data_IF_373077042526
#
_entry.id   IF_373077042526
#
_cell.length_a   1.000
_cell.length_b   1.000
_cell.length_c   1.000
_cell.angle_alpha   90.00
_cell.angle_beta   90.00
_cell.angle_gamma   90.00
#
_symmetry.space_group_name_H-M   'P 1'
#
loop_
_entity.id
_entity.type
_entity.pdbx_description
1 polymer ?
#
# COMPACT_ATOMS: atom_id res chain seq x y z
N UNK A 1 0.61 8.72 36.06
CA UNK A 1 -0.44 9.66 35.37
C UNK A 1 0.46 11.09 34.47
N UNK A 2 1.18 11.65 35.70
CA UNK A 2 1.73 13.11 34.94
C UNK A 2 2.80 13.20 33.58
N UNK A 3 3.39 12.19 33.80
CA UNK A 3 4.28 12.28 32.36
C UNK A 3 2.91 11.92 31.11
N UNK A 4 1.88 11.23 31.32
CA UNK A 4 1.45 11.40 29.71
C UNK A 4 0.54 12.42 29.74
N UNK A 5 0.32 13.03 30.88
CA UNK A 5 -0.42 14.63 30.56
C UNK A 5 0.63 15.51 29.93
N UNK A 6 1.74 15.32 30.25
CA UNK A 6 2.98 16.48 29.78
C UNK A 6 3.60 15.93 28.27
N UNK A 7 3.37 14.78 27.82
CA UNK A 7 3.24 14.14 26.68
C UNK A 7 2.95 15.02 25.58
N UNK A 8 0.93 15.04 25.98
CA UNK A 8 -0.33 14.86 25.03
C UNK A 8 -0.22 17.00 24.87
N UNK A 9 0.25 17.26 26.13
CA UNK A 9 0.37 19.02 26.27
C UNK A 9 1.36 19.42 25.04
N UNK A 10 2.72 18.35 25.15
CA UNK A 10 3.82 19.04 24.42
C UNK A 10 3.81 18.43 23.05
N UNK A 11 3.08 16.99 22.30
CA UNK A 11 1.99 16.95 21.24
C UNK A 11 1.15 18.33 20.34
N UNK A 12 0.70 18.74 21.12
CA UNK A 12 -0.83 19.27 21.36
C UNK A 12 0.01 21.16 21.12
N UNK A 13 1.25 21.17 21.82
CA UNK A 13 1.99 22.25 21.94
C UNK A 13 2.93 22.59 20.75
N UNK A 14 3.21 21.67 20.23
CA UNK A 14 4.03 21.45 18.62
C UNK A 14 3.03 21.27 17.29
N UNK A 15 1.64 20.58 17.68
CA UNK A 15 0.86 20.60 16.61
C UNK A 15 0.34 21.74 16.51
N UNK A 16 -0.06 22.73 17.47
CA UNK A 16 -0.64 24.24 17.58
C UNK A 16 0.27 25.09 16.88
N UNK A 17 1.65 24.95 17.87
CA UNK A 17 2.84 25.74 16.59
C UNK A 17 2.84 25.81 15.42
N UNK A 18 2.74 24.09 14.71
CA UNK A 18 2.58 24.18 13.11
C UNK A 18 1.56 24.91 12.76
N UNK A 19 0.00 24.75 13.12
CA UNK A 19 -0.66 25.20 12.71
C UNK A 19 -0.84 27.01 13.00
N UNK A 20 -0.04 27.12 14.03
CA UNK A 20 0.16 28.67 14.12
C UNK A 20 1.15 29.59 13.37
N UNK A 21 2.11 28.81 12.91
CA UNK A 21 2.91 29.09 12.08
C UNK A 21 3.07 29.03 10.25
N UNK A 22 1.33 28.48 10.10
CA UNK A 22 0.49 28.73 9.42
C UNK A 22 -0.05 29.65 9.27
N UNK A 23 -0.82 30.47 10.13
CA UNK A 23 -1.39 31.45 10.39
C UNK A 23 -0.86 32.90 10.59
N UNK A 24 0.65 32.62 10.85
CA UNK A 24 1.18 33.58 11.28
C UNK A 24 1.97 34.02 10.15
N UNK A 25 2.22 33.26 8.94
CA UNK A 25 2.91 33.97 7.72
C UNK A 25 1.87 34.73 6.47
N UNK A 26 0.87 34.74 6.69
CA UNK A 26 -0.14 35.43 6.01
C UNK A 26 -0.06 36.76 5.30
N UNK A 27 0.91 37.50 6.26
CA UNK A 27 1.30 38.86 6.09
C UNK A 27 2.22 39.10 5.84
N UNK A 28 3.64 38.18 5.79
CA UNK A 28 4.41 39.03 4.73
C UNK A 28 4.57 39.11 3.16
N UNK A 29 4.90 40.18 2.49
CA UNK A 29 4.69 39.90 1.38
C UNK A 29 6.41 39.64 0.82
N UNK A 30 6.62 38.20 0.15
CA UNK A 30 7.98 37.88 -0.63
C UNK A 30 7.17 36.42 -1.07
N UNK A 31 7.59 36.65 -2.29
CA UNK A 31 7.27 35.26 -3.59
C UNK A 31 7.59 33.84 -2.59
N UNK A 32 7.24 33.85 -1.77
CA UNK A 32 7.37 32.10 -0.97
C UNK A 32 6.07 31.12 -1.59
N UNK A 33 6.85 30.61 -3.08
CA UNK A 33 5.91 29.30 -3.33
C UNK A 33 5.95 28.75 -2.27
N UNK A 34 4.69 28.20 -2.37
CA UNK A 34 4.87 27.48 -1.24
C UNK A 34 4.86 25.53 -1.68
N UNK A 35 6.05 24.93 -1.67
CA UNK A 35 5.76 23.89 -1.96
C UNK A 35 5.19 22.58 -1.10
N UNK A 36 4.03 22.50 -1.63
CA UNK A 36 2.97 21.54 -0.85
C UNK A 36 3.95 20.38 -0.78
N UNK A 37 4.08 20.04 0.36
CA UNK A 37 4.91 18.61 0.87
C UNK A 37 4.32 17.34 0.61
N UNK A 38 4.78 16.63 -0.24
CA UNK A 38 4.16 15.44 -0.79
C UNK A 38 4.48 13.93 -0.17
N UNK A 39 3.38 13.25 0.28
CA UNK A 39 4.12 12.10 0.32
C UNK A 39 3.50 10.80 -0.70
N UNK A 40 3.90 9.36 -0.65
CA UNK A 40 3.33 8.70 -0.77
C UNK A 40 3.03 7.33 0.03
N UNK A 41 1.76 7.46 0.58
CA UNK A 41 2.06 5.83 1.04
C UNK A 41 1.53 4.58 0.40
N UNK A 42 2.09 4.13 -0.79
CA UNK A 42 1.71 3.09 -1.24
C UNK A 42 2.53 2.74 -2.55
N UNK A 43 3.33 2.23 -2.15
CA UNK A 43 4.97 1.68 -2.96
C UNK A 43 5.16 0.12 -2.76
N UNK A 44 5.76 -0.27 -3.79
CA UNK A 44 5.93 -2.14 -4.29
C UNK A 44 7.14 -1.40 -4.44
N UNK A 45 8.30 -2.73 -4.01
CA UNK A 45 9.78 -3.10 -4.86
C UNK A 45 9.75 -4.43 -5.06
N UNK A 46 11.17 -4.52 -5.59
CA UNK A 46 11.46 -5.92 -6.00
C UNK A 46 11.12 -6.85 -4.86
N UNK A 47 10.90 -6.66 -3.80
CA UNK A 47 10.81 -8.05 -2.56
C UNK A 47 8.99 -8.50 -2.89
N UNK A 48 8.10 -7.58 -3.39
CA UNK A 48 7.05 -8.40 -4.07
C UNK A 48 7.29 -8.10 -5.45
N UNK A 49 6.40 -7.26 -6.31
CA UNK A 49 6.43 -7.12 -7.73
C UNK A 49 6.85 -5.76 -8.20
N UNK A 50 7.43 -4.50 -7.47
CA UNK A 50 7.62 -4.09 -8.37
C UNK A 50 9.29 -4.27 -9.43
N UNK A 51 9.90 -3.27 -9.80
CA UNK A 51 10.88 -3.09 -10.48
C UNK A 51 12.50 -2.20 -10.16
N UNK A 52 12.17 -2.12 -9.32
CA UNK A 52 13.08 -1.32 -8.02
C UNK A 52 13.28 -1.79 -6.45
N UNK A 53 15.09 -2.06 -6.42
CA UNK A 53 15.20 -2.35 -4.86
C UNK A 53 14.59 -1.30 -3.92
N UNK A 54 14.43 -2.36 -2.71
CA UNK A 54 14.27 -0.53 -1.65
C UNK A 54 14.27 0.07 -1.52
N UNK A 55 16.34 0.31 -1.81
CA UNK A 55 16.79 1.34 -1.60
C UNK A 55 17.28 2.28 -2.99
N UNK A 56 16.41 1.75 -3.95
CA UNK A 56 16.35 1.98 -5.19
C UNK A 56 14.88 3.32 -5.18
N UNK A 57 13.81 2.37 -4.65
CA UNK A 57 12.46 3.19 -4.33
C UNK A 57 12.48 4.08 -3.60
N UNK A 58 13.67 4.51 -2.14
CA UNK A 58 13.87 5.39 -1.11
C UNK A 58 14.56 6.27 -1.77
N UNK A 59 15.64 6.06 -2.22
CA UNK A 59 16.49 6.97 -3.14
C UNK A 59 15.13 8.08 -4.24
N UNK A 60 14.83 7.36 -4.98
CA UNK A 60 14.04 7.76 -6.10
C UNK A 60 12.92 8.54 -5.16
N UNK A 61 12.30 8.03 -4.12
CA UNK A 61 11.24 9.18 -3.44
C UNK A 61 11.54 10.40 -2.98
N UNK A 62 13.21 10.49 -2.32
CA UNK A 62 13.78 11.54 -1.70
C UNK A 62 14.02 12.13 -3.22
N UNK A 63 14.24 11.77 -4.25
CA UNK A 63 15.06 12.68 -5.46
C UNK A 63 13.94 13.31 -5.84
N UNK A 64 12.26 12.70 -5.28
CA UNK A 64 11.56 13.26 -6.16
C UNK A 64 10.85 14.60 -5.02
N UNK A 65 11.82 14.85 -3.75
CA UNK A 65 11.56 15.87 -2.65
C UNK A 65 9.92 15.37 -2.17
N UNK A 66 9.56 13.92 -2.03
CA UNK A 66 8.75 13.65 -1.01
C UNK A 66 9.00 13.87 0.34
N UNK A 67 8.14 13.93 1.68
CA UNK A 67 8.28 14.25 3.06
C UNK A 67 8.05 12.66 3.43
N UNK A 68 7.71 11.66 2.72
CA UNK A 68 7.62 10.81 3.25
C UNK A 68 6.72 9.52 2.13
N UNK A 69 7.35 8.49 2.50
CA UNK A 69 6.81 7.16 2.00
C UNK A 69 6.68 6.25 2.71
N UNK A 70 5.99 5.30 2.36
CA UNK A 70 5.55 4.07 2.64
C UNK A 70 5.96 2.91 1.62
N UNK A 71 6.93 2.12 2.31
CA UNK A 71 6.73 0.50 1.53
C UNK A 71 5.76 -0.05 1.84
N UNK A 72 5.41 -0.92 1.06
CA UNK A 72 4.05 -1.61 1.29
C UNK A 72 3.74 -2.63 -0.13
N UNK A 73 5.19 -3.47 0.49
CA UNK A 73 4.95 -4.64 -0.38
C UNK A 73 3.83 -5.69 -0.49
N UNK A 74 3.77 -6.90 -1.53
CA UNK A 74 2.81 -7.56 -1.64
C UNK A 74 2.95 -8.44 -0.50
N UNK A 75 2.11 -8.94 0.94
CA UNK A 75 2.11 -10.05 2.04
C UNK A 75 3.58 -10.30 1.84
N UNK A 76 4.46 -9.24 2.51
CA UNK A 76 5.70 -9.56 2.91
C UNK A 76 6.21 -8.00 3.45
N UNK A 77 7.07 -7.97 4.34
CA UNK A 77 8.05 -7.35 4.79
C UNK A 77 9.70 -7.47 4.77
N UNK A 78 9.95 -8.33 3.88
CA UNK A 78 11.09 -8.08 3.79
C UNK A 78 12.20 -7.31 2.92
N UNK A 79 11.81 -6.35 2.68
CA UNK A 79 12.32 -4.77 1.93
C UNK A 79 12.29 -3.69 3.16
N UNK A 80 11.52 -3.77 4.52
CA UNK A 80 11.66 -3.11 5.01
C UNK A 80 13.11 -2.74 5.48
N UNK A 81 13.94 -3.79 6.83
CA UNK A 81 15.09 -3.29 7.00
C UNK A 81 16.38 -2.40 6.13
N UNK A 82 16.00 -3.04 4.74
CA UNK A 82 16.79 -2.52 3.50
C UNK A 82 16.49 -1.19 3.31
N UNK A 83 15.16 -0.58 3.28
CA UNK A 83 14.22 0.30 3.29
C UNK A 83 14.99 1.61 4.01
N UNK A 84 14.94 1.22 5.71
CA UNK A 84 14.83 2.25 6.40
C UNK A 84 16.11 2.14 6.67
N UNK A 85 17.41 1.09 6.50
CA UNK A 85 18.79 1.89 6.11
C UNK A 85 19.29 2.67 5.14
N UNK A 86 18.52 2.58 3.89
CA UNK A 86 18.47 3.26 2.79
C UNK A 86 18.25 4.96 3.57
N UNK A 87 17.16 5.08 3.83
CA UNK A 87 16.79 6.65 5.12
C UNK A 87 17.69 6.78 5.71
N UNK A 88 18.43 6.53 6.49
CA UNK A 88 19.33 6.87 7.54
C UNK A 88 19.55 8.22 7.41
N UNK A 89 20.22 8.78 6.77
CA UNK A 89 20.55 9.94 6.73
C UNK A 89 19.79 11.02 6.15
N UNK A 90 18.22 10.63 5.43
CA UNK A 90 17.39 11.49 4.44
C UNK A 90 16.56 11.99 5.59
N UNK A 91 15.97 13.15 5.35
CA UNK A 91 15.24 13.65 6.21
C UNK A 91 14.02 13.24 5.45
N UNK A 92 13.56 12.48 5.06
CA UNK A 92 12.05 12.14 4.60
C UNK A 92 11.89 10.68 5.67
N UNK A 93 10.60 11.13 5.71
CA UNK A 93 10.48 9.96 6.81
C UNK A 93 9.95 8.73 5.58
N UNK A 94 10.27 7.65 6.46
CA UNK A 94 10.27 5.63 5.49
C UNK A 94 9.40 5.21 6.78
N UNK A 95 7.86 4.82 6.23
CA UNK A 95 7.36 4.45 6.94
C UNK A 95 7.10 2.78 6.91
N UNK A 96 7.55 1.91 7.65
CA UNK A 96 7.53 0.29 7.35
C UNK A 96 6.04 -0.20 7.14
N UNK A 97 5.60 -0.61 6.11
CA UNK A 97 4.68 -0.74 5.85
C UNK A 97 4.27 -2.32 4.98
N UNK A 98 3.57 -2.50 4.43
CA UNK A 98 2.81 -3.69 4.37
C UNK A 98 1.13 -4.10 3.34
N UNK A 99 1.11 -4.57 2.06
CA UNK A 99 -0.19 -4.61 1.55
C UNK A 99 -0.26 -6.23 1.93
N UNK A 100 -1.44 -6.27 2.44
CA UNK A 100 -2.08 -7.84 2.15
C UNK A 100 -3.08 -8.17 1.44
N UNK A 101 -3.16 -9.54 0.63
CA UNK A 101 -4.32 -9.75 -0.06
C UNK A 101 -5.19 -10.68 0.81
N UNK A 102 -6.64 -10.24 0.96
CA UNK A 102 -7.59 -11.07 1.37
C UNK A 102 -8.73 -11.58 0.90
N UNK A 103 -9.79 -12.18 0.96
CA UNK A 103 -11.35 -12.58 -0.06
C UNK A 103 -12.02 -12.09 0.32
N UNK A 104 -12.71 -10.94 -0.02
CA UNK A 104 -13.95 -10.49 0.21
C UNK A 104 -15.40 -10.84 -0.68
N UNK A 105 -15.96 -11.27 -0.32
CA UNK A 105 -17.21 -12.21 -1.47
C UNK A 105 -16.71 -12.39 -2.93
N UNK A 106 -15.57 -13.68 -2.79
CA UNK A 106 -14.88 -14.08 -3.84
C UNK A 106 -14.09 -12.97 -4.11
N UNK A 107 -13.49 -12.13 -3.96
CA UNK A 107 -13.06 -10.99 -4.64
C UNK A 107 -11.77 -10.76 -4.13
N UNK A 108 -10.39 -10.56 -4.63
CA UNK A 108 -9.35 -9.98 -3.83
C UNK A 108 -9.55 -8.87 -3.62
N UNK A 109 -9.00 -8.57 -2.37
CA UNK A 109 -8.96 -7.08 -1.71
C UNK A 109 -7.92 -6.83 -1.05
N UNK A 110 -7.25 -5.99 -1.09
CA UNK A 110 -5.92 -5.86 -0.23
C UNK A 110 -6.01 -4.76 0.97
N UNK A 111 -5.27 -5.27 2.18
CA UNK A 111 -5.34 -3.78 2.48
C UNK A 111 -4.38 -3.62 3.70
N UNK A 112 -3.24 -2.55 3.56
CA UNK A 112 -2.52 -2.13 3.66
C UNK A 112 -2.00 -2.05 5.53
N UNK A 113 -0.78 -1.94 5.81
CA UNK A 113 -0.21 -1.52 6.97
C UNK A 113 0.04 -0.92 7.15
N UNK A 114 0.03 0.39 7.44
CA UNK A 114 1.16 1.48 7.81
C UNK A 114 1.74 1.23 9.25
N UNK A 115 3.00 1.61 9.49
CA UNK A 115 3.91 2.01 11.01
C UNK A 115 3.65 0.57 11.68
N UNK A 116 3.95 -0.69 10.83
CA UNK A 116 3.28 -2.06 11.17
C UNK A 116 5.18 -2.39 12.37
N UNK A 117 5.23 -2.92 13.43
CA UNK A 117 6.14 -3.44 13.68
C UNK A 117 6.47 -5.10 12.82
N UNK A 118 7.48 -4.56 11.82
CA UNK A 118 7.38 -5.85 11.02
C UNK A 118 8.99 -6.57 10.76
N UNK A 119 9.20 -6.69 12.46
CA UNK A 119 9.56 -8.21 13.13
C UNK A 119 8.85 -8.38 14.46
N UNK A 120 7.30 -8.07 14.43
CA UNK A 120 6.33 -8.82 15.46
C UNK A 120 6.50 -10.76 15.03
N UNK A 121 6.15 -11.00 16.31
CA UNK A 121 6.67 -12.74 15.69
C UNK A 121 5.04 -13.08 15.36
N UNK A 122 3.81 -12.53 15.72
CA UNK A 122 2.71 -12.70 15.44
C UNK A 122 2.64 -12.64 13.87
N UNK A 123 2.55 -11.57 13.61
CA UNK A 123 2.95 -10.65 12.08
C UNK A 123 3.49 -11.73 11.32
N UNK A 124 4.60 -12.34 11.53
CA UNK A 124 5.67 -13.27 10.98
C UNK A 124 4.80 -14.30 10.80
N UNK A 125 4.35 -14.83 11.60
CA UNK A 125 3.70 -16.45 11.77
C UNK A 125 2.63 -16.23 10.97
N UNK A 126 1.48 -14.90 10.65
CA UNK A 126 0.62 -15.07 9.69
C UNK A 126 0.94 -14.39 8.24
N UNK A 127 1.82 -13.94 8.00
CA UNK A 127 2.51 -13.73 6.74
C UNK A 127 3.04 -15.22 6.38
N UNK A 128 3.86 -15.82 6.76
CA UNK A 128 4.50 -17.37 6.51
C UNK A 128 3.59 -17.92 6.16
N UNK A 129 2.14 -18.17 7.05
CA UNK A 129 1.16 -18.95 6.48
C UNK A 129 0.47 -18.63 4.72
N UNK A 130 0.05 -17.11 4.95
CA UNK A 130 -0.55 -16.46 4.03
C UNK A 130 0.55 -16.39 2.58
N UNK A 131 2.03 -16.89 3.00
CA UNK A 131 3.38 -16.72 1.86
C UNK A 131 2.68 -18.34 1.05
N UNK A 132 2.42 -19.37 2.04
CA UNK A 132 2.62 -20.67 1.63
C UNK A 132 1.28 -20.76 0.92
N UNK A 133 0.18 -20.10 0.94
CA UNK A 133 -1.17 -20.38 0.50
C UNK A 133 -1.35 -19.89 -0.58
N UNK A 134 -0.27 -18.74 -0.74
CA UNK A 134 0.30 -18.19 -2.59
C UNK A 134 0.84 -18.61 -2.96
N UNK A 135 2.07 -19.39 -2.67
CA UNK A 135 3.02 -20.56 -3.50
C UNK A 135 2.05 -21.18 -3.50
N UNK A 136 1.30 -22.13 -3.23
CA UNK A 136 0.78 -23.17 -3.61
C UNK A 136 -0.22 -23.15 -4.88
N UNK A 137 -1.04 -21.85 -4.77
CA UNK A 137 -1.69 -21.72 -5.79
C UNK A 137 -1.17 -21.08 -7.08
N UNK A 138 0.16 -20.52 -6.54
CA UNK A 138 1.20 -20.23 -7.77
C UNK A 138 1.49 -21.20 -8.33
N UNK A 139 1.84 -22.53 -7.77
CA UNK A 139 2.29 -23.84 -8.05
C UNK A 139 1.12 -24.09 -9.28
N UNK A 140 -0.03 -24.35 -8.45
CA UNK A 140 -0.92 -25.18 -9.48
C UNK A 140 -1.70 -24.31 -10.63
N UNK A 141 -1.19 -22.81 -10.60
CA UNK A 141 -1.37 -22.07 -12.07
C UNK A 141 -0.33 -22.63 -13.10
N UNK A 142 0.90 -22.23 -12.67
CA UNK A 142 1.81 -22.81 -13.20
C UNK A 142 1.95 -24.32 -14.03
N UNK A 143 1.69 -25.14 -12.97
CA UNK A 143 1.07 -26.04 -13.70
C UNK A 143 0.19 -26.30 -14.68
N UNK A 144 -0.93 -25.09 -14.48
CA UNK A 144 -2.14 -25.24 -15.75
C UNK A 144 -1.55 -24.84 -16.83
N UNK A 145 -0.32 -24.22 -17.12
CA UNK A 145 0.07 -23.30 -18.27
C UNK A 145 0.83 -24.25 -18.55
N UNK A 146 1.70 -24.96 -18.03
CA UNK A 146 3.00 -26.06 -18.55
C UNK A 146 2.44 -26.80 -19.41
N UNK A 147 0.91 -27.48 -18.84
CA UNK A 147 -0.13 -28.53 -19.12
C UNK A 147 -0.67 -28.15 -20.42
N UNK A 148 -0.64 -26.91 -20.86
CA UNK A 148 -1.17 -26.33 -22.34
C UNK A 148 -0.19 -26.33 -22.95
N UNK A 149 0.62 -26.39 -22.42
CA UNK A 149 2.49 -25.82 -23.66
C UNK A 149 2.64 -24.41 -23.44
N UNK A 150 2.54 -23.94 -22.34
CA UNK A 150 3.13 -22.42 -22.50
C UNK A 150 4.53 -23.10 -21.38
N UNK A 151 5.64 -22.41 -21.69
CA UNK A 151 7.07 -22.57 -21.67
C UNK A 151 7.17 -21.71 -20.48
N UNK A 152 6.60 -21.65 -19.10
CA UNK A 152 7.02 -20.59 -18.11
C UNK A 152 7.44 -21.94 -17.07
N UNK A 153 8.73 -20.94 -16.47
CA UNK A 153 9.21 -21.63 -15.08
C UNK A 153 9.22 -21.07 -14.08
N UNK A 154 9.35 -21.75 -12.71
CA UNK A 154 9.78 -20.96 -11.58
C UNK A 154 10.51 -19.75 -11.50
N UNK A 155 11.88 -20.14 -11.99
CA UNK A 155 13.12 -18.95 -12.10
C UNK A 155 12.18 -17.91 -13.18
N UNK A 156 11.66 -17.85 -13.92
CA UNK A 156 10.81 -17.01 -14.75
C UNK A 156 9.96 -15.75 -13.86
N UNK A 157 9.21 -16.81 -13.07
CA UNK A 157 8.56 -16.44 -12.06
C UNK A 157 9.17 -15.14 -10.69
N UNK A 158 10.36 -15.77 -10.54
CA UNK A 158 11.51 -15.02 -9.44
C UNK A 158 11.32 -13.70 -10.07
N UNK A 159 11.87 -13.70 -11.52
CA UNK A 159 12.16 -12.59 -11.81
C UNK A 159 14.07 -11.82 -11.47
N UNK A 160 14.46 -12.93 -11.26
CA UNK A 160 16.05 -12.54 -10.53
C UNK A 160 16.30 -12.56 -9.22
N UNK A 161 15.07 -12.31 -8.64
CA UNK A 161 15.06 -12.20 -7.19
C UNK A 161 14.49 -13.30 -6.38
N UNK A 162 15.53 -14.95 -6.06
CA UNK A 162 14.61 -16.22 -5.66
C UNK A 162 14.33 -15.64 -4.09
N UNK A 163 13.94 -14.32 -3.44
CA UNK A 163 13.30 -14.23 -2.24
C UNK A 163 11.72 -13.58 -2.68
N UNK A 164 11.54 -12.93 -3.71
CA UNK A 164 10.49 -12.17 -3.92
C UNK A 164 9.39 -12.84 -3.85
N UNK A 165 7.94 -12.15 -3.23
CA UNK A 165 6.49 -12.85 -3.22
C UNK A 165 6.54 -12.99 -4.80
N UNK A 166 5.88 -13.79 -5.27
CA UNK A 166 5.54 -14.51 -6.31
C UNK A 166 3.81 -13.65 -6.77
N UNK A 167 3.24 -12.71 -7.62
CA UNK A 167 2.39 -12.25 -7.74
C UNK A 167 1.31 -12.43 -8.86
N UNK A 168 0.43 -12.45 -9.87
CA UNK A 168 0.03 -12.42 -10.70
C UNK A 168 0.70 -12.01 -11.94
N UNK A 169 1.20 -10.45 -11.42
CA UNK A 169 1.83 -9.84 -12.26
C UNK A 169 3.55 -10.75 -12.80
N UNK A 170 4.08 -11.38 -11.70
CA UNK A 170 4.89 -12.31 -12.23
C UNK A 170 4.88 -12.78 -14.10
N UNK A 171 3.56 -13.80 -13.14
CA UNK A 171 2.96 -14.22 -14.11
C UNK A 171 2.76 -13.52 -15.92
N UNK A 172 2.26 -12.60 -15.54
CA UNK A 172 1.69 -11.70 -16.98
C UNK A 172 3.36 -11.12 -17.71
N UNK A 173 4.50 -10.76 -16.35
CA UNK A 173 5.46 -10.50 -17.03
C UNK A 173 6.35 -11.93 -18.12
N UNK A 174 6.40 -13.15 -17.32
CA UNK A 174 6.91 -14.19 -18.22
C UNK A 174 6.02 -14.65 -19.22
N UNK A 175 5.05 -14.41 -19.60
CA UNK A 175 4.72 -14.29 -20.65
C UNK A 175 4.63 -13.84 -21.62
N UNK A 176 4.89 -12.69 -20.87
CA UNK A 176 4.89 -11.15 -22.03
C UNK A 176 6.57 -11.79 -22.74
N UNK A 177 7.65 -12.10 -21.51
CA UNK A 177 8.83 -12.53 -22.23
C UNK A 177 9.08 -13.77 -22.77
N UNK A 178 8.05 -14.57 -22.65
CA UNK A 178 7.71 -15.76 -23.79
C UNK A 178 6.96 -15.54 -25.02
N UNK A 179 6.76 -13.99 -25.39
CA UNK A 179 5.80 -13.85 -26.73
C UNK A 179 4.56 -14.66 -26.62
N UNK A 180 4.09 -14.67 -25.36
CA UNK A 180 2.82 -15.76 -25.43
C UNK A 180 1.80 -13.98 -25.50
N UNK A 181 2.09 -13.03 -25.13
CA UNK A 181 1.09 -11.92 -25.61
C UNK A 181 2.22 -10.78 -25.48
N UNK A 182 1.65 -9.52 -26.24
CA UNK A 182 2.27 -8.35 -26.43
C UNK A 182 1.80 -7.43 -25.47
N UNK A 183 1.57 -7.41 -24.24
CA UNK A 183 1.50 -6.54 -22.80
C UNK A 183 0.85 -7.66 -21.81
N UNK A 184 0.98 -6.84 -20.60
CA UNK A 184 0.87 -7.03 -19.62
C UNK A 184 -0.74 -7.11 -19.25
N UNK A 185 -1.32 -6.13 -19.63
CA UNK A 185 -2.80 -5.99 -19.39
C UNK A 185 -3.24 -6.99 -20.34
N UNK A 186 -2.87 -7.43 -21.16
CA UNK A 186 -3.37 -8.36 -22.54
C UNK A 186 -3.54 -9.94 -21.47
N UNK A 187 -1.91 -9.65 -20.81
CA UNK A 187 -1.67 -11.49 -20.09
C UNK A 187 -3.48 -11.89 -18.89
N UNK A 188 -3.38 -10.68 -18.49
CA UNK A 188 -4.47 -10.22 -17.41
C UNK A 188 -6.11 -10.38 -17.73
N UNK A 189 -5.87 -9.52 -19.08
CA UNK A 189 -7.46 -10.32 -19.71
C UNK A 189 -7.91 -11.19 -20.12
N UNK A 190 -6.30 -12.13 -20.96
CA UNK A 190 -6.17 -13.44 -21.49
C UNK A 190 -6.55 -14.42 -20.62
N UNK A 191 -5.61 -14.45 -19.20
CA UNK A 191 -5.24 -15.54 -18.66
C UNK A 191 -5.16 -15.29 -17.46
N UNK A 192 -4.94 -14.21 -16.67
CA UNK A 192 -5.12 -14.33 -15.15
C UNK A 192 -6.23 -13.50 -14.12
N UNK A 193 -7.05 -12.73 -15.28
CA UNK A 193 -8.19 -12.28 -13.96
C UNK A 193 -9.09 -13.20 -13.68
N UNK A 194 -9.93 -12.29 -12.74
CA UNK A 194 -11.27 -14.16 -12.44
C UNK A 194 -11.62 -14.43 -13.68
N UNK A 195 -12.54 -15.21 -13.47
CA UNK A 195 -12.89 -15.81 -14.64
C UNK A 195 -12.17 -16.30 -15.88
N UNK A 196 -10.87 -16.06 -15.71
CA UNK A 196 -10.29 -16.83 -16.77
C UNK A 196 -9.39 -18.10 -16.73
N UNK A 197 -9.12 -18.71 -17.41
CA UNK A 197 -8.94 -20.29 -17.31
C UNK A 197 -7.15 -20.58 -16.53
N UNK A 198 -6.74 -19.78 -16.13
CA UNK A 198 -5.23 -19.98 -15.66
C UNK A 198 -5.40 -19.22 -13.95
N UNK A 199 -6.76 -18.36 -13.78
CA UNK A 199 -7.12 -18.06 -12.46
C UNK A 199 -7.18 -19.07 -11.94
N UNK A 200 -6.88 -19.20 -10.47
CA UNK A 200 -6.86 -20.01 -9.50
C UNK A 200 -7.36 -19.19 -8.07
N UNK A 201 -8.30 -19.28 -7.64
CA UNK A 201 -8.71 -18.45 -6.25
C UNK A 201 -7.99 -18.84 -4.80
N UNK A 202 -7.40 -17.58 -4.10
CA UNK A 202 -6.70 -18.23 -2.92
C UNK A 202 -7.70 -18.92 -2.06
N UNK A 203 -7.34 -19.88 -1.32
CA UNK A 203 -7.27 -20.23 0.12
C UNK A 203 -7.65 -19.11 1.34
N UNK A 204 -9.03 -18.96 1.54
CA UNK A 204 -9.46 -17.28 2.13
C UNK A 204 -8.65 -17.20 3.93
N UNK A 205 -8.00 -16.10 2.76
CA UNK A 205 -7.86 -15.13 4.32
C UNK A 205 -8.66 -14.27 4.10
N UNK A 206 -9.05 -14.02 5.49
CA UNK A 206 -10.36 -13.20 5.47
C UNK A 206 -9.91 -11.54 5.65
N UNK A 207 -10.82 -10.83 5.52
CA UNK A 207 -10.28 -9.28 6.22
C UNK A 207 -10.40 -9.45 7.25
N UNK A 208 -10.57 -9.71 8.01
CA UNK A 208 -11.15 -9.53 9.42
C UNK A 208 -9.17 -10.44 10.40
N UNK A 209 -8.75 -11.68 9.96
CA UNK A 209 -7.89 -12.05 9.96
C UNK A 209 -6.54 -10.98 9.97
N UNK A 210 -6.70 -10.51 8.25
CA UNK A 210 -5.41 -9.17 8.01
C UNK A 210 -5.60 -8.21 8.83
N UNK A 211 -6.96 -7.85 9.62
CA UNK A 211 -6.92 -6.63 10.28
C UNK A 211 -6.70 -6.81 12.10
N UNK A 212 -6.80 -8.35 12.26
CA UNK A 212 -6.20 -8.73 13.46
C UNK A 212 -5.09 -8.39 13.89
N UNK A 213 -4.21 -8.89 12.70
CA UNK A 213 -2.88 -9.34 12.42
C UNK A 213 -2.10 -7.96 12.33
N UNK A 214 -2.53 -7.10 11.17
CA UNK A 214 -2.01 -5.93 11.47
C UNK A 214 -1.82 -4.88 12.58
N UNK A 215 -3.02 -4.76 13.22
CA UNK A 215 -3.12 -4.47 14.87
C UNK A 215 -2.41 -5.08 15.62
N UNK A 216 -2.05 -6.12 15.84
CA UNK A 216 -1.16 -7.25 16.57
C UNK A 216 0.25 -6.55 16.69
N UNK A 217 0.60 -6.13 15.15
CA UNK A 217 1.88 -5.59 15.08
C UNK A 217 2.05 -4.19 15.28
N UNK A 218 0.99 -3.36 15.82
CA UNK A 218 0.80 -1.89 15.89
C UNK A 218 0.55 -1.07 14.74
N UNK A 219 0.13 -1.75 13.75
CA UNK A 219 -0.43 -1.02 12.38
C UNK A 219 -1.33 -0.04 12.36
N UNK A 220 -1.46 0.57 11.81
CA UNK A 220 -2.86 1.50 11.24
C UNK A 220 -3.06 0.66 9.68
N UNK A 221 -4.84 -0.09 9.81
CA UNK A 221 -4.69 -0.49 8.57
C UNK A 221 -5.70 0.13 7.59
N UNK A 222 -5.54 0.37 6.48
CA UNK A 222 -6.11 1.40 5.42
C UNK A 222 -6.51 0.22 4.21
N UNK A 223 -7.54 0.39 4.05
CA UNK A 223 -8.19 -0.64 2.54
C UNK A 223 -7.78 0.27 1.39
N UNK A 224 -6.80 -0.04 0.57
CA UNK A 224 -6.26 -0.39 -0.40
C UNK A 224 -6.92 -0.11 -1.89
N UNK A 225 -6.85 0.98 -2.87
CA UNK A 225 -7.59 1.61 -4.02
C UNK A 225 -9.03 0.68 -4.52
N UNK A 226 -9.96 0.82 -3.51
CA UNK A 226 -11.54 0.56 -3.25
C UNK A 226 -12.31 0.55 -4.30
N UNK A 227 -11.65 1.53 -5.61
CA UNK A 227 -12.37 1.57 -6.74
C UNK A 227 -11.99 0.45 -7.45
N UNK A 228 -11.20 -0.05 -7.39
CA UNK A 228 -10.21 -1.39 -8.36
C UNK A 228 -10.90 -2.61 -8.20
N UNK A 229 -11.70 -3.08 -6.97
CA UNK A 229 -12.81 -4.09 -6.48
C UNK A 229 -13.76 -4.77 -7.16
N UNK A 230 -14.09 -3.06 -8.45
CA UNK A 230 -15.62 -2.96 -9.20
C UNK A 230 -16.16 -3.37 -8.15
N UNK A 231 -17.14 -2.93 -7.48
CA UNK A 231 -18.26 -3.30 -6.45
C UNK A 231 -18.94 -2.08 -6.76
N UNK A 232 -19.21 -1.02 -6.99
CA UNK A 232 -19.78 -0.33 -7.39
C UNK A 232 -20.13 0.59 -5.85
N UNK A 233 -20.41 1.74 -5.91
CA UNK A 233 -20.54 2.56 -5.10
C UNK A 233 -21.03 2.63 -3.50
N UNK A 234 -22.50 1.29 -3.55
CA UNK A 234 -22.70 0.99 -2.25
C UNK A 234 -22.11 -0.28 -2.16
N UNK A 235 -21.40 -1.02 -2.87
CA UNK A 235 -21.01 -2.48 -2.48
C UNK A 235 -19.42 -1.68 -1.80
N UNK A 236 -18.88 -0.78 -2.75
CA UNK A 236 -17.44 -0.44 -1.92
C UNK A 236 -17.96 0.20 -0.52
N UNK A 237 -19.17 0.72 -0.28
CA UNK A 237 -19.47 1.28 0.83
C UNK A 237 -20.14 0.55 2.09
N UNK A 238 -20.34 -0.51 1.23
CA UNK A 238 -20.80 -2.06 1.93
C UNK A 238 -19.79 -2.57 2.93
N UNK A 239 -18.45 -2.89 1.88
CA UNK A 239 -17.14 -3.36 2.44
C UNK A 239 -16.44 -2.39 3.61
N UNK A 240 -16.56 -1.02 3.01
CA UNK A 240 -15.68 -0.03 4.10
C UNK A 240 -16.85 -0.22 5.12
N UNK A 241 -17.79 -0.43 5.82
CA UNK A 241 -18.68 -0.61 6.72
C UNK A 241 -18.47 -1.50 7.67
N UNK A 242 -18.09 -2.72 6.82
CA UNK A 242 -17.80 -4.03 7.51
C UNK A 242 -16.06 -4.20 8.20
N UNK A 243 -15.56 -3.35 7.17
CA UNK A 243 -14.07 -3.29 8.03
C UNK A 243 -14.00 -2.18 8.44
N UNK A 244 -14.89 -1.47 9.14
CA UNK A 244 -14.51 -0.46 10.30
C UNK A 244 -15.09 -1.25 11.38
N UNK A 245 -16.15 -1.82 11.24
CA UNK A 245 -16.25 -2.65 12.54
C UNK A 245 -15.57 -3.65 13.02
N UNK A 246 -14.45 -4.48 12.18
CA UNK A 246 -13.04 -4.67 12.82
C UNK A 246 -12.05 -4.05 12.85
N UNK A 247 -12.54 -2.94 12.95
CA UNK A 247 -10.88 -1.92 13.03
C UNK A 247 -10.52 -1.27 11.98
N UNK A 248 -10.47 -1.19 11.15
CA UNK A 248 -10.33 -0.23 9.97
C UNK A 248 -9.80 0.99 9.99
N UNK A 249 -8.76 1.63 10.06
CA UNK A 249 -8.28 3.25 10.51
C UNK A 249 -8.59 4.36 9.27
N UNK A 250 -7.74 3.75 8.33
CA UNK A 250 -7.73 4.86 7.01
C UNK A 250 -8.40 4.28 5.91
N UNK A 251 -8.74 5.16 4.65
CA UNK A 251 -9.51 4.56 3.43
C UNK A 251 -8.35 5.14 2.05
N UNK A 252 -7.37 4.79 1.59
CA UNK A 252 -6.97 5.10 0.20
C UNK A 252 -7.74 5.68 -0.25
N UNK A 253 -8.11 7.36 -0.37
CA UNK A 253 -9.02 8.20 -1.25
C UNK A 253 -8.08 8.43 -2.62
N UNK A 254 -6.68 8.72 -2.50
CA UNK A 254 -6.21 9.14 -3.76
C UNK A 254 -5.29 8.41 -4.17
N UNK A 255 -5.71 7.81 -5.15
CA UNK A 255 -4.88 6.74 -6.08
C UNK A 255 -5.12 6.98 -7.44
N UNK A 256 -3.48 6.41 -8.08
CA UNK A 256 -3.55 6.72 -9.62
C UNK A 256 -4.09 6.80 -10.42
N UNK A 257 -5.29 5.77 -10.15
CA UNK A 257 -6.29 5.32 -11.28
C UNK A 257 -7.46 5.97 -10.95
N UNK A 258 -7.73 6.97 -9.77
CA UNK A 258 -8.58 7.58 -9.61
C UNK A 258 -8.96 9.29 -10.11
N UNK A 259 -9.59 10.17 -10.44
CA UNK A 259 -9.73 11.00 -10.97
C UNK A 259 -10.62 12.02 -9.68
N UNK A 260 -10.54 13.06 -9.63
CA UNK A 260 -10.65 13.89 -8.83
C UNK A 260 -12.05 14.05 -7.91
N UNK A 261 -12.78 13.84 -8.78
CA UNK A 261 -14.27 13.37 -8.48
C UNK A 261 -14.70 11.93 -7.50
N UNK A 262 -13.88 10.85 -8.04
CA UNK A 262 -13.76 9.94 -7.44
C UNK A 262 -13.07 9.77 -5.66
N UNK A 263 -11.86 10.64 -5.98
CA UNK A 263 -11.02 11.17 -4.78
C UNK A 263 -12.01 11.97 -3.94
N UNK A 264 -12.82 12.85 -4.14
CA UNK A 264 -13.65 13.70 -3.16
C UNK A 264 -14.91 12.70 -2.93
N UNK A 265 -15.39 11.98 -3.45
CA UNK A 265 -16.15 11.00 -3.09
C UNK A 265 -15.89 9.66 -1.79
N UNK A 266 -14.88 9.30 -2.49
CA UNK A 266 -13.78 8.48 -1.42
C UNK A 266 -13.89 9.16 0.23
N UNK A 267 -13.36 10.72 0.07
CA UNK A 267 -12.88 11.29 0.74
C UNK A 267 -14.04 11.39 1.95
N UNK A 268 -15.06 11.58 1.08
CA UNK A 268 -16.90 11.89 1.99
C UNK A 268 -17.24 10.96 2.38
N UNK A 269 -16.95 9.56 2.15
CA UNK A 269 -16.93 8.16 2.65
C UNK A 269 -16.40 8.00 3.67
N UNK A 270 -14.56 8.08 3.57
CA UNK A 270 -13.98 8.10 4.38
C UNK A 270 -14.58 8.72 6.06
N UNK A 271 -14.77 10.16 5.64
CA UNK A 271 -15.41 11.48 6.82
C UNK A 271 -16.84 10.22 7.15
N UNK A 272 -17.81 9.58 6.60
CA UNK A 272 -19.12 9.35 7.12
C UNK A 272 -18.42 8.13 7.65
N UNK A 273 -17.52 7.31 7.72
CA UNK A 273 -16.89 6.00 8.75
C UNK A 273 -16.00 6.34 9.59
N UNK A 274 -15.91 7.98 10.26
CA UNK A 274 -14.69 8.19 10.99
C UNK A 274 -13.08 7.68 10.47
N UNK A 275 -12.44 7.43 9.51
CA UNK A 275 -11.48 6.83 8.51
C UNK A 275 -10.40 8.24 8.52
N UNK A 276 -9.30 8.19 8.84
CA UNK A 276 -8.43 8.80 7.70
C UNK A 276 -7.74 8.60 6.54
N UNK A 277 -8.16 10.01 5.73
CA UNK A 277 -7.87 10.01 4.10
C UNK A 277 -6.36 9.63 3.90
N UNK A 278 -5.97 8.35 3.05
CA UNK A 278 -4.97 8.06 2.46
C UNK A 278 -4.84 8.14 1.31
N UNK A 279 -3.33 7.92 0.86
CA UNK A 279 -3.02 7.78 -1.04
C UNK A 279 -1.76 7.59 -1.08
N UNK A 280 -1.51 6.85 -2.37
CA UNK A 280 -0.75 6.09 -3.09
C UNK A 280 -0.42 6.44 -4.38
N UNK A 281 0.81 5.98 -4.77
CA UNK A 281 0.96 5.92 -6.46
C UNK A 281 0.52 4.59 -6.70
N UNK A 282 0.68 3.67 -5.70
CA UNK A 282 1.04 2.19 -6.70
C UNK A 282 1.70 1.55 -7.81
N UNK A 283 2.88 2.37 -7.36
CA UNK A 283 4.18 2.49 -7.82
C UNK A 283 4.90 0.85 -7.96
N UNK A 284 5.43 0.55 -9.57
CA UNK A 284 5.32 -0.77 -9.17
C UNK A 284 6.81 -0.33 -10.74
N UNK A 285 7.40 0.53 -10.67
CA UNK A 285 8.41 1.09 -12.01
C UNK A 285 8.20 0.48 -13.26
N UNK A 286 8.55 -0.70 -13.60
CA UNK A 286 8.57 -0.89 -15.20
C UNK A 286 7.00 -2.20 -15.21
N UNK A 287 6.56 -2.34 -14.30
CA UNK A 287 5.46 -2.91 -14.62
C UNK A 287 4.57 -1.66 -14.71
N UNK A 288 4.66 -0.65 -14.06
CA UNK A 288 3.26 0.38 -14.28
C UNK A 288 4.41 2.12 -15.00
N UNK A 289 4.69 2.06 -16.54
CA UNK A 289 5.74 3.03 -16.59
C UNK A 289 5.48 3.95 -16.70
N UNK A 290 3.88 3.76 -16.62
CA UNK A 290 3.10 5.79 -16.60
C UNK A 290 2.43 6.00 -15.21
N UNK A 291 3.16 5.55 -14.18
CA UNK A 291 2.57 5.96 -12.77
C UNK A 291 4.53 6.37 -12.15
N UNK A 292 4.48 7.28 -11.32
CA UNK A 292 5.36 7.92 -10.80
C UNK A 292 5.66 7.50 -9.31
N UNK A 293 6.02 7.24 -8.29
CA UNK A 293 5.96 7.93 -6.92
C UNK A 293 5.98 8.98 -7.36
N UNK A 294 4.90 9.29 -5.87
CA UNK A 294 4.19 10.56 -5.74
C UNK A 294 3.44 11.31 -6.62
N UNK A 295 3.11 10.54 -7.82
CA UNK A 295 2.22 11.02 -8.51
C UNK A 295 1.54 9.39 -9.74
N UNK A 296 0.59 10.42 -10.14
CA UNK A 296 0.12 8.87 -11.50
C UNK A 296 -1.12 9.75 -12.47
N UNK A 297 -1.53 8.70 -12.70
CA UNK A 297 -2.96 8.96 -13.94
C UNK A 297 -3.56 9.95 -12.97
N UNK A 298 -4.50 10.98 -13.76
CA UNK A 298 -5.37 11.53 -13.18
C UNK A 298 -4.76 12.87 -11.76
N UNK A 299 -3.25 13.04 -11.95
CA UNK A 299 -3.26 14.19 -11.23
C UNK A 299 -2.69 13.94 -10.27
N UNK A 300 -2.42 12.55 -9.85
CA UNK A 300 -2.80 12.41 -8.03
C UNK A 300 -1.48 12.87 -7.31
N UNK A 301 -1.57 13.70 -6.30
CA UNK A 301 -0.79 14.67 -5.36
C UNK A 301 -1.27 14.65 -4.11
N UNK A 302 -0.48 13.45 -3.22
CA UNK A 302 -1.11 13.40 -1.49
C UNK A 302 -0.12 14.12 -0.95
N UNK A 303 -0.73 15.30 -0.20
CA UNK A 303 -0.41 16.56 0.78
C UNK A 303 -0.28 15.57 2.09
N UNK A 304 1.29 16.05 2.40
CA UNK A 304 1.49 15.61 4.19
C UNK A 304 0.85 15.53 4.91
N UNK A 305 -0.15 16.61 4.78
CA UNK A 305 -1.36 16.62 6.01
C UNK A 305 -1.69 16.06 6.39
N UNK A 306 -2.29 14.71 5.37
CA UNK A 306 -3.03 13.46 5.51
C UNK A 306 -1.85 12.89 6.39
N UNK A 307 -0.45 12.87 6.50
CA UNK A 307 -0.02 11.82 7.43
C UNK A 307 0.14 12.35 8.45
N UNK A 308 0.04 13.77 8.76
CA UNK A 308 -0.48 14.47 10.39
C UNK A 308 -2.27 13.69 10.91
N UNK A 309 -2.87 13.99 10.21
CA UNK A 309 -4.00 12.95 10.39
C UNK A 309 -4.11 11.79 10.57
N UNK A 310 -2.90 10.97 10.28
CA UNK A 310 -3.01 9.52 10.67
C UNK A 310 -2.30 9.68 12.29
N UNK A 311 -1.34 10.18 12.01
CA UNK A 311 -0.19 10.08 13.07
C UNK A 311 -1.20 10.74 14.65
N UNK A 312 -1.99 11.64 14.54
CA UNK A 312 -2.87 11.89 15.39
C UNK A 312 -4.02 10.79 15.68
N UNK A 313 -4.69 10.09 14.26
CA UNK A 313 -5.34 9.02 14.62
C UNK A 313 -4.84 7.84 15.56
N UNK A 314 -3.48 7.53 14.89
CA UNK A 314 -3.06 6.43 15.94
C UNK A 314 -3.13 6.92 16.99
N UNK A 315 -2.25 8.26 17.69
CA UNK A 315 -1.54 8.29 18.95
C UNK A 315 -3.29 8.76 19.61
N UNK A 316 -4.52 8.77 19.15
CA UNK A 316 -5.73 8.67 19.98
C UNK A 316 -6.59 7.69 19.98
N UNK A 317 -5.98 6.29 19.33
CA UNK A 317 -6.37 4.95 19.10
C UNK A 317 -5.20 4.44 20.72
N UNK A 318 -4.14 5.11 20.49
CA UNK A 318 -3.13 4.15 21.71
C UNK A 318 -2.72 3.45 20.38
N UNK A 319 -2.21 3.64 19.09
CA UNK A 319 -1.85 2.26 18.22
C UNK A 319 -0.21 2.71 18.05
N UNK A 320 0.61 2.08 18.28
CA UNK A 320 2.24 2.29 18.40
C UNK A 320 2.78 3.01 19.75
N UNK A 321 2.40 2.40 20.91
CA UNK A 321 2.50 2.90 22.01
C UNK A 321 2.96 1.57 22.66
N UNK A 322 4.24 0.88 22.31
CA UNK A 322 4.50 -0.14 23.22
C UNK A 322 5.94 -0.03 23.95
#
# INVERSE_FOLDING_TARGET
MENGITEILNFIHKFVSNMLNWVTVGNYFGKDIYYMKLIDLHIHSTASDGSLTPTEVVNRADSLGLTAMALTDHDTVSGIDEALEAAKDLEMEVIPGIEVSCIYKEKEIHILGLYIDHKDPELLSFLKEAYQKRYDRNMEMLAAFNKDGFEITVEDLHCGNPKTVITRAHFARALLKHGYVSSVDQAFRKYLNPDRPYYRSRELITPEEVLNALQAAGGFPVLAHPLQYKLGWAGTEELVSMLKEHGLCGLECFHSSNNQDESGKLRKLAKKYALAPTGGSDFHGAAKPDIEIGSGRGGLRVSALYLDDIKLSMFMAGIGRS
#
